data_IF_942867329425
#
_entry.id   IF_942867329425
#
_cell.length_a   1.000
_cell.length_b   1.000
_cell.length_c   1.000
_cell.angle_alpha   90.00
_cell.angle_beta   90.00
_cell.angle_gamma   90.00
#
_symmetry.space_group_name_H-M   'P 1'
#
loop_
_entity.id
_entity.type
_entity.pdbx_description
1 polymer ?
#
# COMPACT_ATOMS: atom_id res chain seq x y z
N UNK A 1 -23.45 -2.07 30.14
CA UNK A 1 -22.36 -0.30 30.00
C UNK A 1 -21.36 -0.68 29.22
N UNK A 2 -20.43 -1.45 30.49
CA UNK A 2 -18.56 -1.21 30.02
C UNK A 2 -18.48 -1.80 28.46
N UNK A 3 -18.99 -2.69 27.91
CA UNK A 3 -18.62 -3.24 26.65
C UNK A 3 -18.40 -1.89 25.63
N UNK A 4 -19.32 -1.34 25.27
CA UNK A 4 -19.53 0.07 24.59
C UNK A 4 -18.53 0.67 24.90
N UNK A 5 -18.00 1.12 26.00
CA UNK A 5 -16.66 1.72 26.12
C UNK A 5 -15.80 1.17 25.73
N UNK A 6 -15.08 0.14 26.21
CA UNK A 6 -14.45 -0.16 25.70
C UNK A 6 -14.32 -0.96 24.44
N UNK A 7 -15.16 -0.80 23.55
CA UNK A 7 -15.19 -0.91 21.74
C UNK A 7 -14.64 0.29 21.37
N UNK A 8 -15.43 1.33 21.76
CA UNK A 8 -15.26 2.28 21.58
C UNK A 8 -13.82 3.22 21.71
N UNK A 9 -13.24 2.54 22.94
CA UNK A 9 -11.84 3.03 23.48
C UNK A 9 -11.13 2.57 22.37
N UNK A 10 -11.02 0.71 22.34
CA UNK A 10 -10.33 0.48 21.44
C UNK A 10 -10.75 1.21 19.73
N UNK A 11 -11.30 1.48 19.49
CA UNK A 11 -11.75 2.21 17.75
C UNK A 11 -10.89 3.76 18.18
N UNK A 12 -10.99 4.18 18.85
CA UNK A 12 -10.45 5.37 19.05
C UNK A 12 -8.83 5.43 18.98
N UNK A 13 -8.83 4.45 19.97
CA UNK A 13 -7.28 4.43 19.60
C UNK A 13 -6.51 3.94 18.29
N UNK A 14 -7.20 2.71 17.95
CA UNK A 14 -6.75 2.61 16.41
C UNK A 14 -7.14 3.36 15.52
N UNK A 15 -7.90 4.44 15.78
CA UNK A 15 -8.05 5.64 14.67
C UNK A 15 -7.00 6.99 14.50
N UNK A 16 -6.79 6.73 16.19
CA UNK A 16 -5.57 7.66 15.68
C UNK A 16 -4.32 7.07 15.51
N UNK A 17 -3.57 6.19 15.74
CA UNK A 17 -2.52 5.50 15.49
C UNK A 17 -2.33 5.22 13.64
N UNK A 18 -3.97 5.24 12.97
CA UNK A 18 -3.99 4.87 12.01
C UNK A 18 -3.80 6.18 11.00
N UNK A 19 -4.37 7.40 12.05
CA UNK A 19 -4.66 8.82 11.66
C UNK A 19 -2.93 9.36 11.20
N UNK A 20 -2.42 8.92 12.22
CA UNK A 20 -0.25 9.41 12.51
C UNK A 20 0.18 8.74 11.35
N UNK A 21 0.15 7.35 11.54
CA UNK A 21 0.50 6.66 9.98
C UNK A 21 0.14 6.73 8.77
N UNK A 22 -0.74 7.40 8.95
CA UNK A 22 -1.26 7.57 7.25
C UNK A 22 -0.73 9.25 6.94
N UNK A 23 -0.58 10.08 7.86
CA UNK A 23 -0.06 11.86 7.85
C UNK A 23 1.26 11.56 7.86
N UNK A 24 2.74 10.33 8.58
CA UNK A 24 3.07 10.29 8.18
C UNK A 24 3.88 10.00 7.08
N UNK A 25 2.94 8.80 6.24
CA UNK A 25 3.01 8.77 5.18
C UNK A 25 2.96 9.62 3.82
N UNK A 26 1.82 10.53 3.85
CA UNK A 26 1.46 11.27 3.01
C UNK A 26 2.87 12.21 3.11
N UNK A 27 2.82 12.80 4.47
CA UNK A 27 4.78 13.71 4.49
C UNK A 27 5.66 12.86 3.99
N UNK A 28 6.11 11.79 4.17
CA UNK A 28 6.95 10.96 3.47
C UNK A 28 6.89 11.45 1.95
N UNK A 29 6.03 10.98 1.57
CA UNK A 29 5.65 11.05 -0.09
C UNK A 29 5.48 12.72 -0.77
N UNK A 30 5.48 13.52 0.15
CA UNK A 30 4.69 14.78 -0.49
C UNK A 30 5.72 15.42 -0.32
N UNK A 31 6.24 15.66 0.65
CA UNK A 31 7.52 17.02 1.40
C UNK A 31 9.16 16.25 1.09
N UNK A 32 9.53 14.99 1.32
CA UNK A 32 10.69 14.65 1.47
C UNK A 32 11.48 14.32 0.19
N UNK A 33 10.60 13.22 -0.20
CA UNK A 33 10.68 11.84 -1.39
C UNK A 33 10.89 13.40 -3.07
N UNK A 34 11.01 12.31 -4.08
CA UNK A 34 10.99 12.64 -5.37
C UNK A 34 9.60 12.67 -5.54
N UNK A 35 8.51 13.68 -4.56
CA UNK A 35 7.48 14.03 -4.61
C UNK A 35 5.88 12.84 -5.17
N UNK A 36 5.27 13.36 -6.30
CA UNK A 36 3.85 12.42 -6.70
C UNK A 36 4.16 11.83 -8.04
N UNK A 37 5.31 11.42 -7.99
CA UNK A 37 6.26 11.54 -9.97
C UNK A 37 6.03 10.13 -10.33
N UNK A 38 5.58 9.44 -9.43
CA UNK A 38 5.20 7.48 -10.49
C UNK A 38 3.73 7.31 -9.74
N UNK A 39 2.88 6.69 -10.63
CA UNK A 39 1.51 5.98 -10.07
C UNK A 39 2.01 5.65 -9.01
N UNK A 40 2.65 4.30 -8.84
CA UNK A 40 2.97 3.53 -7.50
C UNK A 40 2.50 4.86 -6.14
N UNK A 41 3.24 6.07 -5.98
CA UNK A 41 3.32 6.62 -4.92
C UNK A 41 1.63 7.75 -4.95
N UNK A 42 1.52 7.95 -6.54
CA UNK A 42 -0.21 8.57 -6.17
C UNK A 42 -1.10 7.66 -5.69
N UNK A 43 -1.11 6.81 -5.68
CA UNK A 43 -2.28 5.38 -5.48
C UNK A 43 -2.16 5.21 -4.07
N UNK A 44 -0.90 5.33 -3.60
CA UNK A 44 -0.56 4.47 -1.71
C UNK A 44 -0.93 6.62 -1.25
N UNK A 45 -0.34 7.16 -2.03
CA UNK A 45 -1.30 8.83 -1.44
C UNK A 45 -2.67 9.02 -1.35
N UNK A 46 -3.52 8.21 -2.49
CA UNK A 46 -4.88 8.20 -2.52
C UNK A 46 -5.29 7.15 -1.53
N UNK A 47 -4.57 6.15 -1.22
CA UNK A 47 -5.32 5.18 -0.10
C UNK A 47 -4.85 5.82 1.43
N UNK A 48 -3.55 6.77 1.73
CA UNK A 48 -3.63 7.59 2.83
C UNK A 48 -4.36 8.18 3.03
N UNK A 49 -4.60 8.86 2.48
CA UNK A 49 -5.22 10.11 2.22
C UNK A 49 -7.31 9.63 2.87
N UNK A 50 -7.47 8.53 2.21
CA UNK A 50 -8.79 7.64 2.24
C UNK A 50 -8.74 7.14 3.96
N UNK A 51 -7.45 6.37 4.35
CA UNK A 51 -7.16 6.37 5.40
C UNK A 51 -7.46 7.39 6.95
N UNK A 52 -6.66 9.06 6.29
CA UNK A 52 -7.11 9.81 6.92
C UNK A 52 -8.65 10.20 7.46
N UNK A 53 -9.31 10.36 6.48
CA UNK A 53 -10.85 10.92 6.16
C UNK A 53 -11.32 9.47 7.22
N UNK A 54 -11.11 8.66 6.76
CA UNK A 54 -11.99 6.92 7.88
C UNK A 54 -11.65 7.15 9.21
N UNK A 55 -10.22 7.22 9.46
CA UNK A 55 -9.64 7.63 10.81
C UNK A 55 -9.99 8.67 11.51
N UNK A 56 -9.83 10.13 11.24
CA UNK A 56 -10.93 10.65 11.53
C UNK A 56 -12.08 10.69 11.69
N UNK A 57 -12.98 10.51 11.08
CA UNK A 57 -14.50 9.62 11.18
C UNK A 57 -14.65 8.74 12.90
N UNK A 58 -13.41 8.07 12.42
CA UNK A 58 -13.41 6.87 13.82
C UNK A 58 -13.58 7.27 14.83
N UNK A 59 -13.02 8.89 14.72
CA UNK A 59 -12.13 9.13 15.94
C UNK A 59 -13.43 10.46 16.67
N UNK A 60 -14.17 11.06 15.60
CA UNK A 60 -14.97 11.93 16.08
C UNK A 60 -16.74 11.34 16.49
N UNK A 61 -16.86 10.07 15.35
CA UNK A 61 -18.12 9.39 15.16
C UNK A 61 -18.77 9.37 16.82
N UNK A 62 -18.01 8.98 17.45
CA UNK A 62 -19.01 8.86 19.33
C UNK A 62 -19.07 9.95 19.68
N UNK A 63 -18.98 11.36 19.70
CA UNK A 63 -18.90 12.66 19.56
C UNK A 63 -20.04 13.34 18.72
N UNK A 64 -19.72 12.82 17.57
CA UNK A 64 -20.53 13.82 16.33
C UNK A 64 -21.51 13.20 16.74
N UNK A 65 -21.99 12.39 17.27
CA UNK A 65 -23.68 11.82 17.00
C UNK A 65 -24.69 12.76 17.87
N UNK A 66 -25.83 13.24 17.41
CA UNK A 66 -26.57 14.00 18.57
C UNK A 66 -27.10 13.55 20.09
N UNK A 67 -27.03 14.60 20.50
CA UNK A 67 -27.01 14.33 22.06
C UNK A 67 -28.36 13.57 22.07
N UNK A 68 -28.81 12.94 23.30
CA UNK A 68 -30.12 12.26 23.63
C UNK A 68 -30.28 10.68 23.29
N UNK A 69 -29.61 10.79 22.72
CA UNK A 69 -29.79 9.20 21.73
C UNK A 69 -29.33 8.06 23.36
N UNK A 70 -30.04 7.05 23.43
CA UNK A 70 -29.59 6.21 24.47
C UNK A 70 -28.48 5.31 24.50
N UNK A 71 -28.61 5.16 22.94
CA UNK A 71 -27.31 4.14 22.63
C UNK A 71 -25.88 4.81 22.14
N UNK A 72 -25.57 6.16 22.56
CA UNK A 72 -24.76 6.83 22.20
C UNK A 72 -24.47 7.73 23.48
N UNK A 73 -23.52 7.03 24.23
CA UNK A 73 -23.28 7.32 25.24
C UNK A 73 -22.07 8.81 25.79
N UNK A 74 -21.55 8.62 25.03
CA UNK A 74 -20.54 9.96 23.94
C UNK A 74 -21.05 10.99 23.06
N UNK A 75 -22.30 10.67 22.96
CA UNK A 75 -22.75 11.90 22.18
C UNK A 75 -22.86 13.05 22.29
N UNK A 76 -22.42 14.14 21.83
CA UNK A 76 -22.28 15.38 21.99
C UNK A 76 -22.13 16.53 20.64
N UNK A 77 -23.02 15.66 19.61
CA UNK A 77 -22.97 16.68 18.67
C UNK A 77 -24.44 16.87 18.01
N UNK A 78 -24.89 17.18 16.97
CA UNK A 78 -26.21 17.65 16.26
C UNK A 78 -26.08 17.08 14.66
N UNK A 79 -27.22 17.15 14.02
CA UNK A 79 -27.35 16.69 12.81
C UNK A 79 -26.24 16.77 11.78
N UNK A 80 -25.73 18.72 12.02
CA UNK A 80 -24.98 18.27 11.20
C UNK A 80 -23.40 18.27 11.41
N UNK A 81 -22.91 18.02 12.44
CA UNK A 81 -21.40 17.27 13.02
C UNK A 81 -21.79 15.91 12.39
N UNK A 82 -23.16 15.47 12.94
CA UNK A 82 -22.99 13.79 12.37
C UNK A 82 -23.41 13.52 10.52
N UNK A 83 -23.85 14.40 9.87
CA UNK A 83 -23.86 14.45 8.56
C UNK A 83 -22.39 14.67 8.09
N UNK A 84 -21.58 15.37 8.34
CA UNK A 84 -19.91 15.90 8.58
C UNK A 84 -19.68 14.23 8.82
N UNK A 85 -19.33 13.93 10.01
CA UNK A 85 -18.86 12.61 10.40
C UNK A 85 -19.28 11.10 9.15
N UNK A 86 -20.44 11.13 9.00
CA UNK A 86 -21.08 10.45 8.20
C UNK A 86 -20.33 10.55 6.41
N UNK A 87 -20.36 11.76 6.17
CA UNK A 87 -19.50 11.84 4.62
C UNK A 87 -17.78 11.73 4.84
N UNK A 88 -17.02 11.81 6.25
CA UNK A 88 -15.64 11.88 5.84
C UNK A 88 -15.75 9.79 6.00
N UNK A 89 -16.45 9.44 6.87
CA UNK A 89 -16.85 8.00 7.13
C UNK A 89 -17.14 6.93 5.77
N UNK A 90 -17.63 7.59 4.90
CA UNK A 90 -18.14 6.80 3.46
C UNK A 90 -16.73 7.53 2.42
N UNK A 91 -16.63 8.53 2.70
CA UNK A 91 -15.34 8.51 1.33
C UNK A 91 -14.03 7.56 1.86
N UNK A 92 -13.71 8.08 3.29
CA UNK A 92 -12.81 6.74 3.70
C UNK A 92 -13.06 5.18 3.12
N UNK A 93 -14.27 4.87 3.43
CA UNK A 93 -14.46 3.50 3.49
C UNK A 93 -14.37 3.09 2.27
N UNK A 94 -14.90 4.01 1.22
CA UNK A 94 -15.60 3.67 -0.33
C UNK A 94 -13.76 3.50 -0.99
N UNK A 95 -12.96 4.87 -0.85
CA UNK A 95 -12.06 4.59 -1.43
C UNK A 95 -10.66 4.18 -1.29
N UNK A 96 -10.72 3.91 -0.20
CA UNK A 96 -9.61 2.97 0.60
C UNK A 96 -9.61 2.15 -0.53
N UNK A 97 -10.98 0.98 -0.70
CA UNK A 97 -10.93 -0.15 -1.18
C UNK A 97 -10.62 -0.19 -2.76
N UNK A 98 -11.09 0.91 -3.22
CA UNK A 98 -11.10 1.10 -4.49
C UNK A 98 -9.73 1.37 -5.35
N UNK A 99 -9.27 2.52 -4.31
CA UNK A 99 -7.32 2.52 -4.27
C UNK A 99 -6.63 1.50 -4.02
N UNK A 100 -7.18 0.71 -3.34
CA UNK A 100 -6.20 -0.99 -3.14
C UNK A 100 -6.67 -1.55 -3.64
N UNK A 101 -7.49 -1.70 -4.57
CA UNK A 101 -8.01 -2.82 -6.56
C UNK A 101 -6.84 -1.92 -7.45
N UNK A 102 -6.90 -0.55 -7.33
CA UNK A 102 -5.92 0.57 -8.38
C UNK A 102 -4.65 -0.52 -8.23
N UNK A 103 -4.42 -0.05 -6.63
CA UNK A 103 -3.07 -0.51 -6.82
C UNK A 103 -2.22 -2.04 -7.20
N UNK A 104 -3.16 -2.93 -6.81
CA UNK A 104 -3.35 -4.36 -7.49
C UNK A 104 -3.48 -4.88 -8.96
N UNK A 105 -4.08 -3.54 -9.62
CA UNK A 105 -4.25 -3.41 -10.95
C UNK A 105 -3.24 -2.85 -11.69
N UNK A 106 -2.64 -1.97 -10.93
CA UNK A 106 -1.01 -1.39 -11.07
C UNK A 106 0.21 -2.33 -11.34
N UNK A 107 0.23 -3.10 -10.20
CA UNK A 107 1.06 -4.56 -9.92
C UNK A 107 0.70 -5.37 -11.07
N UNK A 108 -0.65 -5.94 -11.50
CA UNK A 108 -0.92 -6.41 -12.46
C UNK A 108 -0.34 -6.23 -13.98
N UNK A 109 -0.67 -4.59 -14.21
CA UNK A 109 -0.09 -4.14 -15.53
C UNK A 109 1.58 -4.49 -15.60
N UNK A 110 2.21 -4.16 -14.63
CA UNK A 110 3.66 -4.02 -14.22
C UNK A 110 4.50 -5.27 -14.44
N UNK A 111 3.81 -6.37 -13.42
CA UNK A 111 4.53 -7.29 -13.59
C UNK A 111 3.86 -8.70 -14.79
N UNK A 112 2.60 -9.09 -15.31
CA UNK A 112 2.36 -9.33 -16.25
C UNK A 112 2.27 -8.82 -17.48
N UNK A 113 2.37 -7.51 -17.66
CA UNK A 113 2.43 -6.60 -19.01
C UNK A 113 3.72 -6.39 -19.49
N UNK A 114 4.69 -6.10 -18.15
CA UNK A 114 5.80 -5.18 -18.35
C UNK A 114 5.32 -3.70 -18.80
N UNK A 115 4.49 -2.93 -18.29
CA UNK A 115 3.95 -1.88 -18.74
C UNK A 115 4.89 -1.00 -17.52
N UNK A 116 5.31 0.52 -18.58
CA UNK A 116 6.14 1.06 -17.79
C UNK A 116 5.30 2.15 -17.16
N UNK A 117 5.85 2.95 -16.07
CA UNK A 117 5.02 3.99 -15.52
C UNK A 117 4.29 5.08 -15.82
N UNK A 118 5.45 5.22 -17.36
CA UNK A 118 4.87 6.61 -18.00
C UNK A 118 3.54 6.36 -18.97
N UNK A 119 3.48 4.86 -19.41
CA UNK A 119 2.42 3.66 -20.42
C UNK A 119 1.37 3.85 -19.26
N UNK A 120 1.29 3.39 -18.36
CA UNK A 120 0.52 3.16 -17.12
C UNK A 120 -0.36 4.85 -16.40
N UNK A 121 0.54 5.76 -16.49
CA UNK A 121 -0.03 7.03 -16.43
C UNK A 121 -0.99 7.42 -17.61
N UNK A 122 -0.24 7.31 -18.13
CA UNK A 122 -0.98 8.05 -19.95
C UNK A 122 -2.24 7.25 -19.85
N UNK A 123 -2.31 5.91 -20.20
CA UNK A 123 -3.58 5.30 -20.58
C UNK A 123 -4.55 5.01 -19.68
N UNK A 124 -4.43 4.43 -18.59
CA UNK A 124 -4.84 3.71 -17.42
C UNK A 124 -5.13 4.30 -16.21
N UNK A 125 -4.34 5.63 -15.37
CA UNK A 125 -4.49 6.14 -14.06
C UNK A 125 -5.26 7.09 -13.92
N UNK A 126 -5.85 8.10 -15.45
CA UNK A 126 -5.88 9.25 -15.14
C UNK A 126 -7.90 8.35 -15.28
N UNK A 127 -8.15 7.56 -15.94
CA UNK A 127 -9.14 7.24 -15.68
C UNK A 127 -9.84 6.32 -14.70
N UNK A 128 -8.94 6.03 -14.40
CA UNK A 128 -8.92 4.65 -12.86
C UNK A 128 -9.67 6.31 -11.83
N UNK A 129 -8.94 6.93 -11.53
CA UNK A 129 -8.74 8.57 -10.75
C UNK A 129 -10.24 8.67 -11.13
N UNK A 130 -10.63 8.72 -12.09
CA UNK A 130 -11.90 9.68 -12.18
C UNK A 130 -13.36 8.62 -12.21
N UNK A 131 -12.73 7.37 -12.58
CA UNK A 131 -14.17 6.28 -11.84
C UNK A 131 -14.40 6.24 -10.51
N UNK A 132 -13.30 6.34 -9.89
CA UNK A 132 -13.06 6.32 -8.44
C UNK A 132 -13.86 7.61 -7.83
N UNK A 133 -13.28 8.80 -7.95
CA UNK A 133 -13.56 9.68 -7.44
C UNK A 133 -15.29 10.21 -7.51
N UNK A 134 -15.36 9.89 -8.67
CA UNK A 134 -16.95 10.67 -9.47
C UNK A 134 -18.35 9.87 -9.01
N UNK A 135 -18.01 8.72 -8.82
CA UNK A 135 -19.08 8.26 -8.15
C UNK A 135 -19.43 8.15 -7.03
N UNK A 136 -18.31 8.28 -6.28
CA UNK A 136 -18.14 8.49 -4.28
C UNK A 136 -18.71 9.94 -4.35
N UNK A 137 -18.13 10.92 -5.02
CA UNK A 137 -18.46 12.31 -5.08
C UNK A 137 -20.59 12.49 -4.92
N UNK A 138 -20.80 12.19 -6.02
CA UNK A 138 -22.05 12.33 -6.75
C UNK A 138 -22.61 10.96 -5.73
N UNK A 139 -22.35 10.14 -4.87
CA UNK A 139 -23.56 9.27 -4.11
C UNK A 139 -23.61 10.46 -2.75
N UNK A 140 -22.58 10.62 -2.55
CA UNK A 140 -22.25 11.75 -0.95
C UNK A 140 -23.31 13.34 -0.96
N UNK A 141 -22.82 13.59 -2.44
CA UNK A 141 -23.84 14.73 -2.48
C UNK A 141 -25.34 14.30 -2.70
N UNK A 142 -25.80 13.19 -3.25
CA UNK A 142 -27.11 13.09 -3.33
C UNK A 142 -27.62 13.25 -1.58
N UNK A 143 -26.51 11.84 -0.74
CA UNK A 143 -27.05 11.82 0.13
C UNK A 143 -26.95 12.88 1.21
N UNK A 144 -25.83 13.77 0.78
CA UNK A 144 -26.24 15.12 1.85
C UNK A 144 -27.25 16.22 1.30
N UNK A 145 -28.22 16.22 0.15
CA UNK A 145 -28.78 16.95 -0.42
C UNK A 145 -30.49 16.29 0.40
N UNK A 146 -30.40 15.02 0.50
CA UNK A 146 -31.94 13.79 0.67
C UNK A 146 -31.26 13.45 2.38
N UNK A 147 -30.85 14.43 2.98
CA UNK A 147 -30.48 13.82 4.67
C UNK A 147 -30.54 12.17 5.24
N UNK A 148 -29.86 11.46 4.37
CA UNK A 148 -29.65 10.31 4.34
C UNK A 148 -28.42 9.58 5.09
N UNK A 149 -27.78 10.84 5.71
CA UNK A 149 -26.76 10.36 6.28
C UNK A 149 -27.36 10.37 8.05
N UNK A 150 -27.26 9.05 9.10
CA UNK A 150 -27.79 9.60 10.14
C UNK A 150 -27.01 8.50 11.37
N UNK A 151 -27.68 8.62 12.62
CA UNK A 151 -26.57 8.04 13.58
C UNK A 151 -27.20 6.81 13.31
N UNK A 152 -25.62 5.55 13.34
CA UNK A 152 -25.67 4.24 13.07
C UNK A 152 -26.74 3.29 14.52
N UNK A 153 -27.11 2.74 14.09
CA UNK A 153 -27.84 1.18 15.37
C UNK A 153 -26.61 1.67 16.70
N UNK A 154 -25.11 1.38 16.12
CA UNK A 154 -24.52 0.61 17.42
C UNK A 154 -24.31 2.94 18.45
N UNK A 155 -24.48 3.71 17.91
CA UNK A 155 -24.61 5.35 18.11
C UNK A 155 -22.86 5.21 18.49
N UNK A 156 -21.99 5.28 17.64
CA UNK A 156 -20.42 4.97 17.18
C UNK A 156 -19.99 5.91 15.87
N UNK A 157 -20.82 6.10 15.28
CA UNK A 157 -20.77 6.79 13.99
C UNK A 157 -21.68 7.57 13.33
N UNK A 158 -21.82 7.73 12.46
CA UNK A 158 -23.06 8.51 11.26
C UNK A 158 -22.68 7.56 9.96
N UNK A 159 -23.67 7.35 9.49
CA UNK A 159 -23.91 6.06 8.14
C UNK A 159 -24.70 6.51 7.37
N UNK A 160 -24.85 5.96 5.95
CA UNK A 160 -26.40 6.35 5.64
C UNK A 160 -27.25 5.26 6.07
N UNK A 161 -28.20 5.71 6.25
CA UNK A 161 -29.66 5.00 7.07
C UNK A 161 -30.70 5.88 6.69
N UNK A 162 -31.87 4.79 6.32
CA UNK A 162 -33.20 5.42 6.07
C UNK A 162 -33.90 5.96 6.95
N UNK A 163 -33.70 5.61 8.48
CA UNK A 163 -34.48 6.70 9.66
C UNK A 163 -33.32 6.52 10.52
N UNK A 164 -33.11 8.09 10.85
CA UNK A 164 -32.36 7.87 12.36
C UNK A 164 -32.83 6.99 13.06
N UNK A 165 -31.40 6.25 14.11
CA UNK A 165 -31.45 5.18 14.94
C UNK A 165 -32.28 6.61 16.17
N UNK A 166 -33.58 5.80 16.66
CA UNK A 166 -34.16 6.90 17.81
C UNK A 166 -35.32 7.60 16.68
N UNK A 167 -35.38 8.09 15.96
CA UNK A 167 -36.79 8.98 15.25
C UNK A 167 -38.21 8.70 16.28
N UNK A 168 -38.61 7.66 16.33
CA UNK A 168 -39.50 6.96 16.98
C UNK A 168 -40.11 7.51 18.32
N UNK A 169 -38.50 7.70 19.16
CA UNK A 169 -38.25 8.26 20.68
C UNK A 169 -38.42 9.25 21.01
N UNK A 170 -37.70 9.86 20.02
CA UNK A 170 -37.97 11.82 19.30
C UNK A 170 -38.23 12.35 18.99
N UNK A 171 -39.36 12.55 18.29
CA UNK A 171 -40.11 12.96 17.11
C UNK A 171 -39.77 14.63 17.48
N UNK A 172 -39.39 15.35 18.55
CA UNK A 172 -39.39 16.44 18.68
C UNK A 172 -37.62 17.57 18.31
N UNK A 173 -36.71 16.18 17.86
CA UNK A 173 -35.54 16.54 17.23
C UNK A 173 -35.34 15.83 16.03
N UNK A 174 -36.16 14.89 15.28
CA UNK A 174 -36.25 14.24 13.99
C UNK A 174 -37.20 14.24 12.90
N UNK A 175 -38.00 14.97 13.33
CA UNK A 175 -39.41 15.14 12.81
C UNK A 175 -40.00 13.86 12.87
N UNK A 176 -41.29 13.75 12.00
CA UNK A 176 -41.95 12.77 12.40
C UNK A 176 -40.97 11.70 11.05
N UNK A 177 -40.99 10.31 11.44
CA UNK A 177 -40.26 9.04 10.69
C UNK A 177 -40.93 8.40 9.65
N UNK A 178 -40.93 8.94 8.40
CA UNK A 178 -41.48 8.57 7.36
C UNK A 178 -40.83 7.31 6.76
N UNK A 179 -41.32 6.33 6.67
CA UNK A 179 -40.83 5.31 6.83
C UNK A 179 -40.38 4.73 5.02
N UNK A 180 -40.68 5.70 4.06
CA UNK A 180 -41.10 5.80 2.60
C UNK A 180 -39.24 5.56 1.72
N UNK A 181 -38.38 5.74 2.93
CA UNK A 181 -37.54 6.40 1.80
C UNK A 181 -36.57 5.20 1.49
N UNK A 182 -37.11 4.54 0.48
CA UNK A 182 -35.93 3.85 -0.53
C UNK A 182 -34.53 4.05 -0.62
N UNK A 183 -33.88 5.25 -1.27
CA UNK A 183 -33.28 5.57 -2.03
C UNK A 183 -31.86 5.36 -0.78
N UNK A 184 -31.94 5.96 0.30
CA UNK A 184 -31.00 5.78 1.45
C UNK A 184 -30.59 4.77 1.58
N UNK A 185 -30.88 3.30 1.67
CA UNK A 185 -31.17 1.99 1.65
C UNK A 185 -30.43 1.94 0.49
N UNK A 186 -30.33 1.75 -0.81
CA UNK A 186 -29.60 1.56 -1.91
C UNK A 186 -28.38 2.11 -1.67
N UNK A 187 -28.23 3.46 -1.55
CA UNK A 187 -26.94 4.18 -1.42
C UNK A 187 -25.99 3.76 -0.01
N UNK A 188 -26.63 3.03 0.93
CA UNK A 188 -25.82 2.37 1.88
C UNK A 188 -25.46 1.23 1.52
N UNK A 189 -26.18 0.23 0.90
CA UNK A 189 -25.97 -1.19 0.32
C UNK A 189 -24.84 -0.97 -0.73
N UNK A 190 -25.42 0.05 -1.64
CA UNK A 190 -23.94 0.04 -2.95
C UNK A 190 -22.25 0.92 -2.53
N UNK A 191 -22.41 1.94 -1.77
CA UNK A 191 -21.20 2.21 -1.16
C UNK A 191 -20.99 1.73 0.15
N UNK A 192 -21.15 0.92 0.78
CA UNK A 192 -21.11 0.44 2.30
C UNK A 192 -20.42 -1.12 2.24
N UNK A 193 -21.03 -1.78 1.16
CA UNK A 193 -21.28 -3.46 0.60
C UNK A 193 -20.78 -3.56 -0.77
N UNK A 194 -21.53 -2.97 -1.65
CA UNK A 194 -21.56 -3.80 -3.02
C UNK A 194 -20.07 -2.87 -3.01
N UNK A 195 -19.17 -1.78 -3.30
CA UNK A 195 -18.26 -1.45 -3.91
C UNK A 195 -16.89 -2.00 -3.10
N UNK A 196 -17.32 -2.27 -1.36
CA UNK A 196 -15.98 -3.00 -0.68
C UNK A 196 -15.76 -4.36 -1.38
N UNK A 197 -16.86 -5.15 -1.28
CA UNK A 197 -17.12 -6.84 -1.67
C UNK A 197 -16.66 -6.65 -3.04
N UNK A 198 -16.81 -6.19 -4.00
CA UNK A 198 -16.52 -5.85 -5.73
C UNK A 198 -14.73 -5.94 -5.39
N UNK A 199 -14.19 -4.85 -5.14
CA UNK A 199 -12.70 -4.68 -4.71
C UNK A 199 -12.20 -5.52 -4.00
N UNK A 200 -12.35 -6.05 -3.42
CA UNK A 200 -12.16 -7.80 -2.80
C UNK A 200 -12.20 -8.77 -3.40
N UNK A 201 -12.96 -9.01 -4.03
CA UNK A 201 -13.31 -9.86 -5.15
C UNK A 201 -12.14 -9.88 -6.51
N UNK A 202 -11.73 -8.20 -6.54
CA UNK A 202 -11.35 -8.02 -8.07
C UNK A 202 -9.67 -8.03 -6.93
N UNK A 203 -9.35 -8.11 -5.97
CA UNK A 203 -7.81 -8.21 -5.61
C UNK A 203 -7.50 -9.55 -5.25
N UNK A 204 -8.59 -10.17 -4.93
CA UNK A 204 -8.31 -11.59 -4.86
C UNK A 204 -7.90 -12.09 -5.78
N UNK A 205 -8.76 -12.10 -7.18
CA UNK A 205 -8.62 -12.41 -8.60
C UNK A 205 -7.58 -12.02 -8.70
N UNK A 206 -7.04 -10.46 -9.32
CA UNK A 206 -5.96 -10.49 -9.48
C UNK A 206 -4.69 -10.60 -8.93
N UNK A 207 -4.58 -10.82 -7.62
CA UNK A 207 -3.66 -11.73 -6.62
C UNK A 207 -3.60 -13.40 -7.52
N UNK A 208 -4.44 -14.04 -7.77
CA UNK A 208 -4.34 -15.22 -7.82
C UNK A 208 -4.32 -15.79 -9.24
N UNK A 209 -4.34 -14.38 -10.33
CA UNK A 209 -3.96 -14.70 -11.90
C UNK A 209 -1.97 -14.72 -11.74
N UNK A 210 -1.54 -13.32 -10.56
CA UNK A 210 -0.10 -13.16 -10.46
C UNK A 210 0.64 -14.43 -9.90
N UNK A 211 -0.13 -15.24 -9.07
CA UNK A 211 0.62 -15.89 -8.33
C UNK A 211 0.63 -17.27 -9.60
N UNK A 212 -0.28 -17.49 -10.20
CA UNK A 212 -0.26 -18.47 -11.16
C UNK A 212 -0.08 -18.02 -12.61
N UNK A 213 0.99 -16.75 -12.51
CA UNK A 213 1.37 -16.52 -13.87
C UNK A 213 3.25 -16.79 -13.57
N UNK A 214 3.59 -16.00 -12.02
CA UNK A 214 4.69 -16.69 -11.25
C UNK A 214 4.85 -18.12 -11.25
N UNK A 215 3.85 -18.43 -10.74
CA UNK A 215 4.04 -20.49 -10.51
C UNK A 215 4.47 -21.35 -12.04
N UNK A 216 3.50 -20.12 -12.80
CA UNK A 216 3.48 -20.51 -14.68
C UNK A 216 5.02 -20.24 -15.31
N UNK A 217 5.68 -19.49 -14.89
CA UNK A 217 6.72 -19.01 -15.62
C UNK A 217 8.46 -19.89 -14.79
N UNK A 218 8.10 -19.93 -13.29
CA UNK A 218 9.17 -21.23 -13.10
C UNK A 218 8.96 -22.32 -13.40
N UNK A 219 7.87 -22.69 -13.74
CA UNK A 219 7.66 -24.70 -13.92
C UNK A 219 8.54 -24.36 -16.12
N UNK A 220 8.43 -22.94 -16.73
CA UNK A 220 9.05 -22.97 -17.92
C UNK A 220 10.52 -22.65 -17.91
N UNK A 221 10.75 -22.07 -17.43
CA UNK A 221 12.30 -21.81 -16.91
C UNK A 221 12.84 -22.00 -15.38
N UNK A 222 13.44 -23.39 -15.66
CA UNK A 222 13.56 -24.06 -14.22
C UNK A 222 15.30 -23.49 -14.43
N UNK A 223 15.44 -22.80 -12.96
CA UNK A 223 16.86 -21.95 -13.40
C UNK A 223 17.73 -23.17 -13.31
N UNK A 224 19.17 -22.84 -14.28
CA UNK A 224 19.96 -23.24 -15.03
C UNK A 224 20.14 -24.45 -12.73
N UNK A 225 20.33 -25.44 -13.00
CA UNK A 225 20.56 -25.90 -11.98
C UNK A 225 22.27 -25.49 -11.66
N UNK A 226 22.32 -25.01 -10.92
CA UNK A 226 24.05 -24.40 -10.25
C UNK A 226 25.14 -25.78 -10.34
N UNK A 227 25.58 -25.75 -11.92
CA UNK A 227 26.89 -26.71 -12.14
C UNK A 227 26.86 -27.06 -11.01
N UNK A 228 26.44 -28.70 -10.89
CA UNK A 228 26.95 -29.57 -9.64
C UNK A 228 27.85 -29.53 -9.27
N UNK A 229 28.74 -28.35 -8.36
CA UNK A 229 30.44 -28.76 -8.07
C UNK A 229 31.29 -30.26 -8.53
N UNK A 230 31.93 -30.31 -9.88
CA UNK A 230 31.84 -31.66 -10.63
C UNK A 230 33.36 -31.62 -9.73
N UNK A 231 33.39 -32.76 -8.66
CA UNK A 231 34.33 -33.13 -7.74
C UNK A 231 35.07 -33.40 -8.47
N UNK A 232 36.02 -32.21 -8.77
CA UNK A 232 37.19 -32.05 -8.94
C UNK A 232 38.07 -32.74 -8.42
N UNK A 233 38.26 -33.82 -9.35
CA UNK A 233 39.08 -35.46 -9.18
C UNK A 233 40.70 -34.85 -8.72
N UNK A 234 40.50 -35.26 -7.59
CA UNK A 234 42.28 -35.02 -7.47
C UNK A 234 42.46 -35.34 -8.90
N UNK A 235 43.71 -34.05 -9.64
CA UNK A 235 44.39 -34.48 -10.43
C UNK A 235 45.88 -34.68 -10.20
N UNK A 236 45.86 -36.07 -10.09
CA UNK A 236 47.06 -36.65 -9.49
C UNK A 236 48.84 -35.74 -10.33
N UNK A 237 49.21 -34.95 -9.11
CA UNK A 237 50.48 -34.49 -9.84
C UNK A 237 51.38 -34.63 -10.44
N UNK A 238 51.51 -35.87 -10.92
CA UNK A 238 52.49 -36.78 -11.51
C UNK A 238 53.20 -36.76 -13.09
N UNK A 239 52.41 -36.04 -13.55
CA UNK A 239 52.57 -35.56 -14.97
C UNK A 239 53.65 -34.76 -15.55
N UNK A 240 54.92 -34.97 -15.69
CA UNK A 240 55.85 -33.30 -15.82
C UNK A 240 56.09 -33.41 -17.04
N UNK A 241 55.14 -33.78 -17.96
CA UNK A 241 55.56 -33.68 -19.37
C UNK A 241 54.76 -32.47 -20.48
N UNK A 242 53.60 -32.14 -19.50
CA UNK A 242 53.06 -30.79 -20.48
C UNK A 242 53.55 -29.79 -20.82
N UNK A 243 53.64 -29.33 -21.95
CA UNK A 243 54.32 -27.42 -22.35
C UNK A 243 52.97 -26.94 -22.09
N UNK A 244 52.75 -26.40 -21.33
CA UNK A 244 52.29 -24.96 -21.08
C UNK A 244 52.70 -23.70 -21.79
N UNK A 245 52.47 -23.56 -23.12
CA UNK A 245 52.66 -22.57 -24.06
C UNK A 245 51.64 -21.86 -24.66
N UNK A 246 51.59 -20.72 -24.72
CA UNK A 246 50.72 -19.83 -25.71
C UNK A 246 49.20 -19.61 -25.78
N UNK A 247 48.59 -20.67 -25.45
CA UNK A 247 47.04 -20.53 -25.25
C UNK A 247 46.16 -19.62 -24.56
N UNK A 248 46.83 -19.50 -23.26
CA UNK A 248 45.91 -18.62 -22.35
C UNK A 248 45.59 -17.01 -22.16
N UNK A 249 45.59 -16.27 -23.25
CA UNK A 249 45.52 -14.95 -23.46
C UNK A 249 44.67 -14.67 -24.33
N UNK A 250 44.19 -15.35 -25.07
CA UNK A 250 42.88 -15.23 -26.17
C UNK A 250 41.63 -15.70 -25.51
N UNK A 251 41.34 -16.47 -24.39
CA UNK A 251 40.69 -16.84 -23.62
C UNK A 251 39.76 -16.47 -22.75
N UNK A 252 40.47 -15.49 -22.30
CA UNK A 252 40.27 -14.11 -21.34
C UNK A 252 39.66 -13.03 -21.92
N UNK A 253 39.70 -12.55 -23.01
CA UNK A 253 39.16 -11.50 -23.63
C UNK A 253 37.62 -11.78 -23.76
N UNK A 254 37.64 -12.96 -24.33
CA UNK A 254 35.76 -13.59 -24.62
C UNK A 254 35.06 -13.57 -23.06
N UNK A 255 35.45 -13.84 -22.16
CA UNK A 255 34.81 -13.95 -20.76
C UNK A 255 34.36 -12.92 -19.87
N UNK A 256 34.85 -11.49 -20.57
CA UNK A 256 34.42 -10.70 -19.95
C UNK A 256 33.81 -9.61 -20.48
N UNK A 257 33.24 -10.37 -21.90
CA UNK A 257 31.59 -9.36 -22.86
C UNK A 257 30.75 -10.21 -22.16
N UNK A 258 30.61 -11.54 -21.93
CA UNK A 258 29.02 -12.00 -21.18
C UNK A 258 28.78 -12.10 -19.81
N UNK A 259 29.74 -11.10 -19.29
CA UNK A 259 29.27 -11.39 -17.68
C UNK A 259 28.52 -10.07 -17.51
N UNK A 260 28.31 -8.48 -18.32
CA UNK A 260 27.18 -7.56 -18.13
C UNK A 260 26.05 -7.55 -18.00
N UNK A 261 25.75 -8.87 -18.87
CA UNK A 261 24.23 -9.42 -19.32
C UNK A 261 23.34 -9.71 -17.93
N UNK A 262 24.24 -10.64 -17.70
CA UNK A 262 24.14 -11.34 -16.04
C UNK A 262 23.62 -10.98 -15.46
N UNK A 263 24.49 -10.11 -15.18
CA UNK A 263 24.18 -8.54 -13.58
C UNK A 263 22.87 -8.27 -13.65
N UNK A 264 22.25 -7.34 -14.64
CA UNK A 264 21.09 -6.54 -15.11
C UNK A 264 19.79 -7.49 -15.19
N UNK A 265 19.96 -9.05 -15.57
CA UNK A 265 19.22 -9.89 -15.39
C UNK A 265 18.84 -10.91 -14.43
N UNK A 266 19.91 -10.81 -13.11
CA UNK A 266 19.53 -10.95 -11.59
C UNK A 266 18.91 -10.18 -10.89
N UNK A 267 19.29 -8.49 -11.61
CA UNK A 267 18.63 -7.78 -10.88
C UNK A 267 17.28 -7.46 -10.47
N UNK A 268 17.07 -7.63 -12.15
CA UNK A 268 15.65 -7.54 -12.79
C UNK A 268 14.37 -8.34 -12.43
N UNK A 269 15.12 -9.37 -11.78
CA UNK A 269 14.49 -10.27 -11.20
C UNK A 269 13.79 -10.11 -10.19
N UNK A 270 15.32 -9.99 -8.98
CA UNK A 270 15.33 -9.79 -7.88
C UNK A 270 13.82 -8.79 -7.92
N UNK A 271 14.18 -7.26 -8.22
CA UNK A 271 13.42 -6.38 -8.28
C UNK A 271 11.84 -7.07 -8.27
N UNK A 272 11.66 -7.81 -9.60
CA UNK A 272 9.97 -8.44 -9.68
C UNK A 272 9.88 -9.04 -8.64
N UNK A 273 10.52 -9.57 -7.89
CA UNK A 273 10.43 -10.73 -6.20
C UNK A 273 9.72 -9.86 -5.27
N UNK A 274 10.62 -8.77 -5.59
CA UNK A 274 10.44 -7.88 -4.06
C UNK A 274 8.89 -7.03 -4.48
N UNK A 275 8.80 -6.55 -5.81
CA UNK A 275 7.25 -5.60 -6.59
C UNK A 275 6.24 -6.77 -5.66
N UNK A 276 6.65 -8.15 -6.09
CA UNK A 276 5.44 -9.23 -5.57
C UNK A 276 5.03 -9.78 -3.93
N UNK A 277 6.34 -9.65 -3.44
CA UNK A 277 6.09 -9.93 -1.87
C UNK A 277 4.98 -8.29 -1.46
N UNK A 278 5.89 -7.48 -1.78
CA UNK A 278 5.24 -5.97 -1.31
C UNK A 278 3.47 -6.13 -1.97
N UNK A 279 3.25 -5.96 -3.19
CA UNK A 279 1.61 -6.56 -3.30
C UNK A 279 0.93 -7.47 -2.86
N UNK A 280 1.29 -8.53 -2.26
CA UNK A 280 1.09 -9.72 -1.78
C UNK A 280 0.66 -8.78 0.02
N UNK A 281 1.48 -8.53 0.35
CA UNK A 281 1.50 -7.57 1.78
C UNK A 281 0.39 -6.97 1.85
N UNK A 282 0.05 -5.57 0.68
CA UNK A 282 -0.92 -5.37 0.39
C UNK A 282 -2.25 -5.81 0.18
N UNK A 283 -2.43 -6.55 -0.60
CA UNK A 283 -3.46 -7.81 -0.46
C UNK A 283 -3.79 -8.55 0.74
N UNK A 284 -2.90 -9.00 1.53
CA UNK A 284 -3.13 -9.45 2.36
C UNK A 284 -3.72 -8.47 3.75
N UNK A 285 -3.51 -7.41 3.95
CA UNK A 285 -3.71 -6.67 4.77
C UNK A 285 -5.03 -5.83 4.29
N UNK A 286 -5.29 -6.00 3.02
CA UNK A 286 -6.64 -5.63 2.51
C UNK A 286 -7.76 -6.40 2.83
N UNK A 287 -7.54 -7.90 2.74
CA UNK A 287 -8.38 -8.79 3.24
C UNK A 287 -8.28 -8.95 4.69
N UNK A 288 -7.76 -8.54 5.65
CA UNK A 288 -7.19 -8.58 6.95
C UNK A 288 -8.26 -7.59 7.79
N UNK A 289 -8.14 -6.22 7.02
CA UNK A 289 -8.92 -5.17 7.36
C UNK A 289 -10.18 -5.29 6.97
N UNK A 290 -10.65 -5.96 6.05
CA UNK A 290 -12.25 -5.50 5.43
C UNK A 290 -13.00 -6.50 5.40
N UNK A 291 -12.15 -8.09 5.25
CA UNK A 291 -13.70 -8.89 5.22
C UNK A 291 -14.23 -9.01 6.68
N UNK A 292 -13.99 -8.65 7.79
CA UNK A 292 -14.57 -8.10 8.54
C UNK A 292 -16.08 -7.49 8.65
N UNK A 293 -15.49 -6.04 8.13
CA UNK A 293 -16.41 -5.21 7.70
C UNK A 293 -17.58 -5.99 6.44
N UNK A 294 -16.83 -6.44 5.36
CA UNK A 294 -17.94 -7.13 4.34
C UNK A 294 -19.02 -8.26 5.15
N UNK A 295 -18.46 -8.80 6.10
CA UNK A 295 -19.00 -10.07 7.26
C UNK A 295 -20.14 -9.25 7.65
N UNK A 296 -19.81 -8.05 8.46
CA UNK A 296 -20.63 -6.76 9.58
C UNK A 296 -21.73 -6.84 8.39
N UNK A 297 -21.37 -6.22 7.35
CA UNK A 297 -22.47 -5.35 6.25
C UNK A 297 -23.26 -6.65 5.68
N UNK A 298 -22.80 -7.91 5.40
CA UNK A 298 -23.92 -8.89 4.94
C UNK A 298 -24.70 -9.31 6.32
N UNK A 299 -24.33 -9.43 7.18
CA UNK A 299 -25.02 -9.81 8.00
C UNK A 299 -25.89 -8.71 8.43
N UNK A 300 -25.94 -7.99 8.87
CA UNK A 300 -27.12 -6.40 8.51
C UNK A 300 -28.07 -6.59 7.39
N UNK A 301 -27.12 -6.91 6.32
CA UNK A 301 -28.11 -6.68 5.01
C UNK A 301 -29.32 -7.86 5.15
N UNK A 302 -28.89 -9.08 5.45
CA UNK A 302 -29.37 -10.52 5.86
C UNK A 302 -30.94 -10.20 6.81
N UNK A 303 -30.60 -8.85 7.64
CA UNK A 303 -31.60 -8.89 8.93
C UNK A 303 -31.09 -9.46 10.16
N UNK A 304 -30.07 -10.08 10.25
CA UNK A 304 -29.31 -10.88 11.07
C UNK A 304 -28.16 -9.63 12.04
N UNK A 305 -28.67 -10.08 13.62
CA UNK A 305 -27.87 -9.17 14.46
C UNK A 305 -26.94 -9.80 14.48
N UNK A 306 -25.69 -9.21 14.28
CA UNK A 306 -23.96 -9.24 14.85
C UNK A 306 -23.74 -9.58 15.70
N UNK A 307 -22.96 -11.27 15.72
CA UNK A 307 -22.44 -11.54 17.15
C UNK A 307 -21.15 -10.27 17.51
N UNK A 308 -21.35 -9.98 19.45
CA UNK A 308 -20.20 -9.71 19.60
C UNK A 308 -19.06 -10.02 19.21
N UNK A 309 -18.59 -11.43 19.09
CA UNK A 309 -17.04 -11.41 18.46
C UNK A 309 -16.72 -10.81 17.15
N UNK A 310 -17.68 -10.65 16.21
CA UNK A 310 -17.76 -10.38 14.89
C UNK A 310 -17.49 -8.52 15.09
N UNK A 311 -18.14 -7.91 16.08
CA UNK A 311 -18.30 -6.51 16.19
C UNK A 311 -17.17 -6.21 17.06
N UNK A 312 -16.13 -7.36 17.85
CA UNK A 312 -14.97 -7.14 18.77
C UNK A 312 -13.40 -7.12 17.50
N UNK A 313 -13.83 -8.14 17.14
CA UNK A 313 -12.45 -7.95 15.88
C UNK A 313 -13.13 -7.04 14.70
N UNK A 314 -13.90 -6.67 14.64
CA UNK A 314 -14.00 -5.44 13.63
C UNK A 314 -13.49 -4.70 14.39
N UNK A 315 -13.89 -3.70 15.76
CA UNK A 315 -13.52 -2.86 15.91
C UNK A 315 -11.83 -2.90 16.26
N UNK A 316 -11.18 -4.09 16.01
CA UNK A 316 -9.85 -4.00 16.33
C UNK A 316 -8.99 -3.67 14.96
N UNK A 317 -9.49 -4.44 14.00
CA UNK A 317 -9.03 -4.19 12.51
C UNK A 317 -9.27 -3.35 11.91
N UNK A 318 -10.22 -2.78 12.12
CA UNK A 318 -11.18 -2.32 10.74
C UNK A 318 -10.05 -0.93 10.99
N UNK A 319 -9.74 0.44 12.21
CA UNK A 319 -9.27 1.24 12.29
C UNK A 319 -7.58 1.26 12.26
N UNK A 320 -7.09 0.18 11.64
CA UNK A 320 -5.61 -0.25 11.67
C UNK A 320 -4.91 -0.04 10.24
N UNK A 321 -6.07 -0.07 9.60
CA UNK A 321 -5.93 0.07 7.98
C UNK A 321 -4.12 0.69 7.62
N UNK A 322 -3.87 2.28 7.91
CA UNK A 322 -3.36 3.39 8.06
C UNK A 322 -1.47 2.83 8.84
N UNK A 323 -1.82 2.06 10.03
CA UNK A 323 -0.25 1.59 10.46
C UNK A 323 0.13 0.30 8.99
N UNK A 324 -1.02 -0.62 9.27
CA UNK A 324 -0.49 -1.33 7.95
C UNK A 324 -0.19 -0.67 6.84
N UNK A 325 -0.41 0.28 6.50
CA UNK A 325 0.11 0.85 5.02
C UNK A 325 1.33 1.51 5.28
N UNK A 326 1.71 1.73 6.10
CA UNK A 326 3.43 2.66 6.66
C UNK A 326 3.89 1.62 6.31
N UNK A 327 3.58 0.36 7.72
CA UNK A 327 4.63 -0.60 7.57
C UNK A 327 4.80 -1.28 6.21
N UNK A 328 4.12 -1.62 5.35
CA UNK A 328 4.33 -1.98 4.10
C UNK A 328 5.19 -1.00 2.97
N UNK A 329 4.68 0.11 3.16
CA UNK A 329 5.21 1.15 2.36
C UNK A 329 7.27 1.20 2.82
N UNK A 330 7.24 1.26 3.54
CA UNK A 330 8.73 1.37 4.44
C UNK A 330 9.40 0.07 4.48
N UNK A 331 8.90 -1.15 3.85
CA UNK A 331 9.24 -2.81 4.04
C UNK A 331 10.62 -2.37 3.07
N UNK A 332 10.79 -2.64 1.70
CA UNK A 332 11.93 -2.56 0.91
C UNK A 332 13.01 -1.36 1.11
N UNK A 333 12.27 -0.57 1.77
CA UNK A 333 14.06 0.34 2.17
C UNK A 333 14.04 -0.09 3.31
N UNK A 334 13.56 -0.50 4.07
CA UNK A 334 14.54 -0.83 5.73
C UNK A 334 15.42 -2.35 5.06
N UNK A 335 14.77 -3.44 3.89
CA UNK A 335 15.35 -4.53 3.98
C UNK A 335 16.72 -3.78 3.27
N UNK A 336 16.83 -3.16 2.54
CA UNK A 336 18.00 -2.35 1.42
C UNK A 336 18.84 -1.62 2.67
N UNK A 337 18.53 -0.97 3.70
CA UNK A 337 19.53 -0.59 4.66
C UNK A 337 19.89 -1.54 5.66
N UNK A 338 19.07 -2.45 6.06
CA UNK A 338 19.72 -3.68 6.49
C UNK A 338 20.66 -4.41 5.90
N UNK A 339 20.36 -4.93 4.57
CA UNK A 339 21.83 -5.44 4.18
C UNK A 339 22.84 -4.45 4.08
N UNK A 340 22.79 -3.01 3.66
CA UNK A 340 24.49 -2.48 3.97
C UNK A 340 24.29 -2.33 5.37
N UNK A 341 23.75 -2.21 6.47
CA UNK A 341 24.01 -2.12 7.94
C UNK A 341 23.43 -3.08 8.68
N UNK A 342 23.78 -4.28 8.46
CA UNK A 342 23.56 -5.44 9.51
C UNK A 342 23.57 -5.12 10.76
N UNK A 343 24.12 -4.76 11.57
CA UNK A 343 24.03 -4.21 12.95
C UNK A 343 22.88 -3.06 13.21
N UNK A 344 22.04 -3.00 12.24
CA UNK A 344 21.03 -2.19 12.54
C UNK A 344 19.87 -3.22 12.90
N UNK A 345 19.07 -2.70 13.79
CA UNK A 345 17.48 -3.53 14.59
C UNK A 345 16.70 -3.09 13.23
N UNK A 346 15.60 -3.99 12.98
CA UNK A 346 14.19 -3.57 12.33
C UNK A 346 13.96 -2.02 12.79
N UNK A 347 13.66 -1.86 13.75
CA UNK A 347 13.06 -0.64 14.42
C UNK A 347 14.27 0.46 14.23
N UNK A 348 15.11 0.96 14.27
CA UNK A 348 16.31 1.49 14.31
C UNK A 348 16.39 1.80 12.58
N UNK A 349 16.77 0.45 11.85
CA UNK A 349 15.89 0.80 10.48
C UNK A 349 14.56 1.58 10.09
N UNK A 350 13.61 1.01 10.79
CA UNK A 350 12.67 1.93 10.02
C UNK A 350 12.61 3.20 10.59
N UNK A 351 12.88 3.48 11.72
CA UNK A 351 12.99 4.89 12.14
C UNK A 351 13.84 6.27 11.39
N UNK A 352 15.32 5.91 11.26
CA UNK A 352 15.86 5.99 9.61
C UNK A 352 15.75 6.33 8.88
N UNK A 353 14.77 5.19 8.28
CA UNK A 353 13.65 5.76 6.72
C UNK A 353 12.87 5.99 7.02
N UNK A 354 12.06 6.06 8.15
CA UNK A 354 11.10 7.09 8.29
C UNK A 354 11.78 8.82 8.31
N UNK A 355 12.79 9.11 9.17
CA UNK A 355 13.27 10.00 9.17
C UNK A 355 13.81 10.92 8.01
N UNK A 356 14.04 10.19 7.00
CA UNK A 356 14.50 10.33 5.80
C UNK A 356 13.18 10.20 4.54
N UNK A 357 12.25 10.31 4.89
CA UNK A 357 11.05 10.23 3.75
C UNK A 357 10.82 9.70 3.15
N UNK A 358 11.34 7.90 3.99
CA UNK A 358 10.78 6.41 3.65
C UNK A 358 12.11 6.21 2.30
N UNK A 359 13.08 6.40 2.18
CA UNK A 359 14.62 6.73 0.80
C UNK A 359 15.68 6.19 1.70
N UNK A 360 16.21 5.31 1.33
CA UNK A 360 17.58 4.97 1.66
C UNK A 360 18.51 5.61 1.88
N UNK A 361 19.28 6.16 3.08
CA UNK A 361 20.20 7.30 3.42
C UNK A 361 21.26 6.89 1.95
N UNK A 362 22.11 7.62 1.85
CA UNK A 362 23.67 7.71 1.08
C UNK A 362 24.36 6.84 2.28
N UNK A 363 25.15 5.67 1.07
CA UNK A 363 26.36 5.49 2.09
C UNK A 363 27.30 6.40 2.62
N UNK A 364 27.82 7.54 2.53
CA UNK A 364 28.73 8.05 3.03
C UNK A 364 27.72 8.41 4.47
N UNK A 365 26.60 8.70 4.53
CA UNK A 365 25.41 9.04 5.64
C UNK A 365 25.79 7.69 6.66
N UNK A 366 25.36 6.93 6.02
CA UNK A 366 25.57 5.32 6.74
C UNK A 366 26.70 4.80 7.17
N UNK A 367 27.71 5.38 6.74
CA UNK A 367 28.88 5.82 7.64
C UNK A 367 29.37 6.71 8.90
N UNK A 368 28.97 7.58 8.51
CA UNK A 368 28.63 8.32 9.50
C UNK A 368 27.71 8.45 10.45
N UNK A 369 26.73 7.25 10.40
CA UNK A 369 25.71 6.79 11.59
C UNK A 369 26.40 5.70 12.13
N UNK A 370 26.86 4.85 11.58
CA UNK A 370 28.57 3.86 12.13
C UNK A 370 29.43 4.40 13.29
N UNK A 371 29.69 5.49 12.65
CA UNK A 371 30.64 6.59 13.65
C UNK A 371 30.37 7.02 15.18
N UNK A 372 28.99 7.21 14.63
CA UNK A 372 28.20 8.19 16.09
C UNK A 372 27.83 6.79 16.49
N UNK A 373 27.38 5.77 16.18
CA UNK A 373 26.64 4.47 17.33
C UNK A 373 28.08 3.96 18.14
N UNK A 374 29.24 4.27 17.65
CA UNK A 374 30.30 3.27 17.41
C UNK A 374 30.84 3.97 18.90
N UNK A 375 30.94 5.39 18.70
CA UNK A 375 31.22 7.11 19.70
C UNK A 375 30.25 6.31 21.10
N UNK A 376 28.85 6.42 20.87
CA UNK A 376 27.69 6.66 21.90
C UNK A 376 28.36 5.04 22.78
N UNK A 377 28.31 4.19 22.05
CA UNK A 377 28.32 2.73 22.68
C UNK A 377 29.65 2.84 23.72
N UNK A 378 31.13 2.99 22.75
CA UNK A 378 31.97 3.37 23.94
C UNK A 378 32.01 4.31 25.24
N UNK A 379 31.16 5.37 25.09
CA UNK A 379 30.74 6.08 26.16
C UNK A 379 29.69 5.32 27.40
N UNK A 380 29.22 4.69 27.03
CA UNK A 380 28.02 3.76 27.97
C UNK A 380 29.05 2.42 28.65
N UNK A 381 29.78 2.38 27.62
CA UNK A 381 31.05 1.01 28.37
C UNK A 381 31.93 1.25 29.15
N UNK A 382 32.73 2.37 29.59
CA UNK A 382 33.95 3.19 30.01
C UNK A 382 32.95 2.90 31.55
N UNK A 383 32.30 2.42 32.05
CA UNK A 383 31.82 2.18 33.45
C UNK A 383 32.12 1.05 34.25
N UNK A 384 32.02 -0.17 33.31
CA UNK A 384 32.11 -1.47 33.39
C UNK A 384 33.38 -1.84 33.61
N UNK A 385 34.07 -2.41 34.81
CA UNK A 385 35.68 -3.30 34.77
C UNK A 385 35.59 -4.19 33.58
N UNK A 386 36.65 -4.17 33.24
CA UNK A 386 37.30 -5.34 32.93
C UNK A 386 36.98 -6.78 33.23
N UNK A 387 35.67 -7.55 32.36
CA UNK A 387 35.86 -9.09 32.50
C UNK A 387 35.73 -9.64 31.22
N UNK A 388 37.14 -10.27 30.41
CA UNK A 388 37.23 -11.35 29.66
C UNK A 388 36.11 -12.23 29.04
N UNK A 389 35.16 -11.99 28.10
CA UNK A 389 34.60 -13.35 27.46
C UNK A 389 34.86 -13.25 26.54
N UNK A 390 35.05 -14.88 26.16
CA UNK A 390 35.58 -14.81 24.54
C UNK A 390 34.26 -15.31 23.74
N UNK A 391 34.35 -14.76 22.05
CA UNK A 391 33.68 -14.32 21.33
C UNK A 391 33.25 -15.67 21.15
N UNK A 392 32.26 -16.90 20.95
CA UNK A 392 31.96 -17.77 20.65
C UNK A 392 30.74 -17.43 19.13
N UNK A 393 30.88 -17.80 18.14
CA UNK A 393 30.40 -17.67 17.17
C UNK A 393 28.78 -17.81 16.86
N UNK A 394 27.91 -16.96 16.24
CA UNK A 394 26.67 -16.82 16.28
C UNK A 394 26.52 -16.60 14.59
N UNK A 395 26.37 -17.28 13.72
CA UNK A 395 26.03 -17.70 12.12
C UNK A 395 24.40 -18.29 12.50
N UNK A 396 23.99 -17.93 11.54
CA UNK A 396 22.70 -17.95 11.04
C UNK A 396 21.36 -17.36 11.13
N UNK A 397 21.82 -16.15 11.18
CA UNK A 397 19.85 -15.58 10.66
C UNK A 397 19.87 -14.47 9.53
N UNK A 398 19.03 -14.41 8.27
CA UNK A 398 18.81 -13.51 7.21
C UNK A 398 19.33 -13.72 6.00
N UNK A 399 19.19 -14.75 4.71
CA UNK A 399 19.56 -15.07 3.80
C UNK A 399 18.74 -14.26 3.00
N UNK A 400 17.99 -13.71 3.18
CA UNK A 400 16.66 -13.30 2.10
C UNK A 400 16.60 -11.28 1.78
N UNK A 401 17.72 -10.92 2.49
CA UNK A 401 18.05 -9.93 2.12
C UNK A 401 19.32 -9.28 1.13
N UNK A 402 20.00 -10.35 0.96
CA UNK A 402 21.47 -10.22 0.30
C UNK A 402 21.26 -9.52 -1.39
N UNK A 403 21.65 -8.56 -1.54
CA UNK A 403 21.50 -7.89 -2.79
C UNK A 403 20.62 -7.07 -3.46
N UNK A 404 21.23 -5.99 -3.16
CA UNK A 404 20.47 -4.36 -3.66
C UNK A 404 21.74 -3.91 -4.09
N UNK A 405 22.35 -3.75 -5.13
CA UNK A 405 23.06 -2.60 -5.64
C UNK A 405 22.94 -2.26 -7.28
N UNK A 406 22.92 -1.52 -7.71
CA UNK A 406 22.99 -1.00 -9.45
C UNK A 406 22.16 -0.60 -9.77
N UNK A 407 20.95 0.11 -10.07
CA UNK A 407 20.19 0.55 -11.14
C UNK A 407 19.18 1.57 -10.71
N UNK A 408 19.57 2.69 -10.27
CA UNK A 408 19.43 4.18 -10.37
C UNK A 408 20.92 5.00 -10.81
N UNK A 409 20.54 4.18 -12.60
CA UNK A 409 21.68 5.30 -13.34
C UNK A 409 20.80 6.55 -13.31
N UNK A 410 21.07 7.50 -13.00
CA UNK A 410 20.78 8.80 -13.17
C UNK A 410 21.05 8.73 -14.89
N UNK A 411 19.83 8.90 -15.78
CA UNK A 411 19.89 9.35 -17.38
C UNK A 411 20.35 10.63 -17.24
N UNK A 412 21.96 10.65 -17.88
CA UNK A 412 22.21 11.84 -17.68
C UNK A 412 21.71 12.73 -19.01
N UNK A 413 21.24 14.43 -18.12
CA UNK A 413 20.82 15.13 -18.92
C UNK A 413 21.73 15.27 -20.09
N UNK A 414 21.55 14.67 -21.52
CA UNK A 414 21.84 14.82 -22.88
C UNK A 414 21.40 16.26 -23.11
N UNK A 415 22.04 17.20 -23.16
CA UNK A 415 21.65 18.75 -23.98
C UNK A 415 20.65 18.41 -25.27
N UNK A 416 19.83 18.40 -24.94
CA UNK A 416 19.23 18.25 -26.41
C UNK A 416 19.57 19.49 -27.33
N UNK A 417 20.61 19.30 -28.17
CA UNK A 417 20.58 19.55 -29.49
C UNK A 417 19.50 19.88 -30.57
N UNK A 418 19.57 21.44 -30.63
CA UNK A 418 18.10 21.74 -31.56
C UNK A 418 18.51 21.73 -32.89
N UNK A 419 18.11 20.21 -33.45
CA UNK A 419 18.59 20.15 -35.08
C UNK A 419 17.05 21.16 -35.82
N UNK A 420 17.12 22.66 -35.75
CA UNK A 420 16.45 23.26 -36.51
C UNK A 420 17.31 22.83 -38.13
N UNK A 421 16.79 21.82 -38.82
CA UNK A 421 16.72 22.61 -40.51
C UNK A 421 15.91 21.60 -41.25
N UNK A 422 14.56 22.26 -42.07
CA UNK A 422 14.69 21.98 -43.49
C UNK A 422 14.28 20.74 -44.11
N UNK A 423 12.73 20.55 -44.15
CA UNK A 423 12.28 20.26 -45.60
C UNK A 423 10.95 21.03 -45.89
N UNK A 424 10.17 21.78 -46.56
CA UNK A 424 9.39 22.18 -46.86
C UNK A 424 8.20 21.15 -48.07
N UNK A 425 7.00 21.40 -47.76
CA UNK A 425 5.76 21.01 -48.66
C UNK A 425 4.57 20.75 -48.46
N UNK A 426 3.45 21.47 -48.64
CA UNK A 426 2.18 20.96 -48.76
C UNK A 426 1.51 19.88 -48.92
N UNK A 427 1.03 19.15 -48.37
CA UNK A 427 -0.54 18.22 -49.24
C UNK A 427 -1.72 18.31 -48.60
N UNK A 428 -2.38 18.63 -48.51
CA UNK A 428 -3.95 18.53 -48.57
C UNK A 428 -4.58 17.42 -48.13
N UNK A 429 -5.14 17.49 -47.17
CA UNK A 429 -5.93 16.98 -46.38
C UNK A 429 -7.92 17.00 -46.63
N UNK A 430 -8.25 16.00 -47.51
CA UNK A 430 -9.83 16.46 -47.50
C UNK A 430 -10.89 16.39 -46.26
N UNK A 431 -11.97 17.40 -46.49
CA UNK A 431 -12.98 17.25 -45.31
C UNK A 431 -13.50 15.88 -45.30
N UNK A 432 -14.17 15.27 -44.54
CA UNK A 432 -14.94 14.22 -44.42
C UNK A 432 -16.43 14.15 -43.21
N UNK A 433 -17.19 15.10 -44.00
CA UNK A 433 -18.25 15.49 -43.20
C UNK A 433 -19.61 14.45 -43.91
N UNK A 434 -20.12 13.66 -42.81
CA UNK A 434 -21.35 12.39 -42.86
C UNK A 434 -21.43 11.46 -41.88
N UNK A 435 -22.29 12.24 -40.79
CA UNK A 435 -23.12 10.79 -40.07
C UNK A 435 -24.44 11.75 -38.94
N UNK A 436 -25.35 11.92 -40.22
CA UNK A 436 -26.49 12.23 -39.65
C UNK A 436 -27.22 10.96 -39.84
N UNK A 437 -27.96 10.44 -39.00
CA UNK A 437 -29.64 9.71 -39.22
C UNK A 437 -29.11 8.00 -39.08
N UNK A 438 -29.93 7.45 -37.54
CA UNK A 438 -30.24 6.73 -37.18
C UNK A 438 -31.54 6.68 -36.42
N UNK A 439 -32.01 6.43 -37.19
CA UNK A 439 -34.07 6.48 -36.20
C UNK A 439 -34.52 5.82 -34.65
#
# INVERSE_FOLDING_TARGET
MFAWVVKNSIQLAGGVISCISSLCLVWMIALKGKGLSTPYRRLIFAISASDILQSLALVIGPFAVPRGLPQAKWAAGNKSSCAFDGLLLTYGIAWAPLYSCGLSIYYFFKLKRNMTDEQFMEKIERKLHFVFIFPIICCNLYALASDAINPAVTGSACIYATTPTGCRQQPDVYGECDDNETPSFVLGLIVLTIIPAVSLVVVIALFASIFWHIRLREKMFPLPKKPSERTTAMRDPSDPNLEVGAQIDESRATFQHTNGNSSNEVLGRKYKTEMTYQMLMYALVFVVVYIWFACLNLTLLFGAIPNKILLNIHSVFFPLAGLFNILIYTRPAICVLRTRATYLSWFQAFRIILANGGEVPETNSISRLRQQIQSESSVKFGVAKHHNFNEEEESDVSLDCLYFETGCHKSGDHPLQSESDVIGGPSSLPVLSELNDIS
#
